data_IF_218016618641
#
_entry.id   IF_218016618641
#
_cell.length_a   1.000
_cell.length_b   1.000
_cell.length_c   1.000
_cell.angle_alpha   90.00
_cell.angle_beta   90.00
_cell.angle_gamma   90.00
#
_symmetry.space_group_name_H-M   'P 1'
#
loop_
_entity.id
_entity.type
_entity.pdbx_description
1 polymer ?
#
# COMPACT_ATOMS: atom_id res chain seq x y z
N UNK A 1 23.78 10.81 45.33
CA UNK A 1 22.43 10.41 44.88
C UNK A 1 22.26 11.20 43.62
N UNK A 2 23.28 11.63 42.95
CA UNK A 2 23.58 13.05 41.98
C UNK A 2 24.10 12.87 40.44
N UNK A 3 24.58 11.58 40.42
CA UNK A 3 24.95 11.69 39.39
C UNK A 3 24.43 10.41 38.53
N UNK A 4 23.40 9.51 38.94
CA UNK A 4 22.42 8.68 38.14
C UNK A 4 20.92 9.50 37.55
N UNK A 5 20.74 10.61 38.29
CA UNK A 5 20.00 11.16 37.78
C UNK A 5 20.58 12.64 36.57
N UNK A 6 21.68 12.85 36.00
CA UNK A 6 22.14 13.44 35.18
C UNK A 6 22.72 12.52 33.98
N UNK A 7 22.64 11.33 34.22
CA UNK A 7 22.89 10.62 33.43
C UNK A 7 21.37 9.99 32.70
N UNK A 8 20.20 10.04 33.65
CA UNK A 8 18.80 9.57 32.88
C UNK A 8 18.50 10.95 32.20
N UNK A 9 19.14 12.41 32.95
CA UNK A 9 18.41 13.17 32.40
C UNK A 9 18.95 13.59 31.03
N UNK A 10 20.43 13.35 30.41
CA UNK A 10 20.79 13.74 29.57
C UNK A 10 20.66 12.53 28.39
N UNK A 11 19.52 11.38 28.81
CA UNK A 11 19.35 10.52 27.98
C UNK A 11 17.98 10.92 27.61
N UNK A 12 17.54 11.07 28.53
CA UNK A 12 15.96 11.62 28.26
C UNK A 12 15.75 12.59 27.18
N UNK A 13 16.69 13.68 27.18
CA UNK A 13 16.97 14.92 26.51
C UNK A 13 17.21 14.42 25.16
N UNK A 14 17.80 13.52 25.30
CA UNK A 14 18.41 12.96 23.64
C UNK A 14 17.63 12.38 23.28
N UNK A 15 17.01 11.56 23.63
CA UNK A 15 15.28 10.76 23.34
C UNK A 15 14.54 11.56 22.32
N UNK A 16 14.06 13.02 23.75
CA UNK A 16 13.43 14.19 23.18
C UNK A 16 13.80 14.71 21.89
N UNK A 17 14.92 15.35 21.81
CA UNK A 17 15.39 15.70 20.27
C UNK A 17 15.73 14.95 19.08
N UNK A 18 15.87 13.80 19.23
CA UNK A 18 15.87 13.05 18.18
C UNK A 18 14.57 12.05 17.69
N UNK A 19 13.73 12.13 18.49
CA UNK A 19 12.22 11.96 18.11
C UNK A 19 11.20 13.15 17.10
N UNK A 20 11.56 14.11 16.39
CA UNK A 20 11.26 14.77 15.64
C UNK A 20 11.94 14.29 13.88
N UNK A 21 13.56 13.94 14.46
CA UNK A 21 14.42 13.44 13.36
C UNK A 21 13.79 12.08 12.71
N UNK A 22 13.76 10.95 13.88
CA UNK A 22 13.29 9.78 13.42
C UNK A 22 11.66 10.01 13.20
N UNK A 23 10.66 10.35 13.70
CA UNK A 23 9.41 10.77 12.90
C UNK A 23 9.43 11.19 11.52
N UNK A 24 10.49 11.81 11.10
CA UNK A 24 10.92 12.44 9.67
C UNK A 24 11.04 11.64 8.96
N UNK A 25 12.26 10.84 9.33
CA UNK A 25 12.86 9.27 8.65
C UNK A 25 11.76 8.16 8.53
N UNK A 26 10.99 7.69 10.01
CA UNK A 26 9.88 7.00 9.46
C UNK A 26 8.49 7.42 8.78
N UNK A 27 8.47 8.45 8.22
CA UNK A 27 7.47 8.91 7.53
C UNK A 27 7.74 8.93 6.03
N UNK A 28 9.34 9.42 5.77
CA UNK A 28 10.27 9.16 4.53
C UNK A 28 10.24 7.92 3.94
N UNK A 29 10.67 6.83 4.85
CA UNK A 29 10.70 5.53 5.20
C UNK A 29 9.55 4.77 4.98
N UNK A 30 8.45 5.03 5.52
CA UNK A 30 7.66 3.67 6.18
C UNK A 30 6.62 3.16 4.89
N UNK A 31 6.29 4.45 3.82
CA UNK A 31 5.65 4.04 3.02
C UNK A 31 6.69 3.05 2.48
N UNK A 32 7.58 2.55 2.51
CA UNK A 32 8.64 1.93 1.80
C UNK A 32 8.57 1.03 2.22
N UNK A 33 8.86 0.67 3.18
CA UNK A 33 9.17 -0.30 4.26
C UNK A 33 8.11 -2.04 3.95
N UNK A 34 7.31 -2.04 3.64
CA UNK A 34 6.47 -2.91 3.75
C UNK A 34 6.80 -3.81 2.18
N UNK A 35 7.31 -3.06 1.17
CA UNK A 35 7.74 -3.33 -0.09
C UNK A 35 9.43 -4.14 -0.12
N UNK A 36 10.38 -3.78 1.23
CA UNK A 36 11.55 -4.46 1.16
C UNK A 36 10.96 -5.96 1.68
N UNK A 37 10.31 -6.40 2.36
CA UNK A 37 10.40 -8.08 2.34
C UNK A 37 9.91 -8.55 1.34
N UNK A 38 8.28 -8.00 0.78
CA UNK A 38 8.22 -8.14 -0.85
C UNK A 38 9.38 -8.43 -1.49
N UNK A 39 10.06 -7.44 -1.94
CA UNK A 39 11.14 -7.83 -2.88
C UNK A 39 12.36 -8.62 -2.41
N UNK A 40 12.43 -9.34 -1.28
CA UNK A 40 13.13 -10.31 -0.95
C UNK A 40 12.48 -11.70 -1.29
N UNK A 41 11.03 -11.71 -0.86
CA UNK A 41 10.63 -12.62 -1.25
C UNK A 41 10.14 -12.81 -2.69
N UNK A 42 10.19 -12.32 -3.80
CA UNK A 42 9.88 -12.20 -4.76
C UNK A 42 11.64 -12.72 -5.93
N UNK A 43 12.36 -12.16 -4.88
CA UNK A 43 13.86 -12.50 -5.23
C UNK A 43 14.20 -13.74 -5.40
N UNK A 44 14.02 -14.35 -3.72
CA UNK A 44 14.15 -15.58 -3.19
C UNK A 44 13.57 -16.77 -4.48
N UNK A 45 11.98 -16.46 -4.45
CA UNK A 45 10.96 -17.33 -4.92
C UNK A 45 11.05 -17.32 -6.63
N UNK A 46 11.35 -16.69 -7.13
CA UNK A 46 12.02 -16.67 -8.58
C UNK A 46 10.45 -16.74 -8.94
N UNK A 47 9.37 -15.94 -8.52
CA UNK A 47 7.74 -16.00 -9.22
C UNK A 47 7.39 -14.70 -8.34
N UNK A 48 6.77 -13.72 -9.68
CA UNK A 48 6.24 -12.21 -9.20
C UNK A 48 4.26 -12.78 -9.01
N UNK A 49 3.66 -13.82 -8.80
CA UNK A 49 2.27 -14.14 -9.32
C UNK A 49 1.80 -13.38 -7.57
N UNK A 50 2.56 -13.39 -6.48
CA UNK A 50 1.83 -12.75 -5.20
C UNK A 50 1.79 -11.23 -5.11
N UNK A 51 2.76 -10.46 -5.83
CA UNK A 51 2.78 -9.10 -6.30
C UNK A 51 1.87 -8.18 -7.33
N UNK A 52 0.95 -7.50 -7.65
CA UNK A 52 0.44 -6.68 -8.22
C UNK A 52 0.77 -5.69 -8.49
N UNK A 53 1.52 -5.90 -10.00
CA UNK A 53 1.88 -4.51 -10.82
C UNK A 53 1.41 -3.49 -10.62
N UNK A 54 -0.12 -3.46 -10.74
CA UNK A 54 -1.18 -2.86 -10.78
C UNK A 54 -1.30 -1.69 -9.52
N UNK A 55 -0.85 -2.73 -8.38
CA UNK A 55 -0.25 -1.53 -7.04
C UNK A 55 0.76 -0.47 -7.27
N UNK A 56 2.38 -1.26 -7.86
CA UNK A 56 3.05 -0.31 -8.71
C UNK A 56 2.54 1.00 -9.60
N UNK A 57 1.67 0.69 -10.53
CA UNK A 57 0.97 2.23 -11.00
C UNK A 57 0.08 2.86 -10.79
N UNK A 58 -0.70 2.49 -9.32
CA UNK A 58 -1.63 3.61 -8.68
C UNK A 58 -0.74 4.65 -7.90
N UNK A 59 0.32 4.03 -7.63
CA UNK A 59 1.37 4.18 -6.39
C UNK A 59 2.16 5.32 -7.09
N UNK A 60 2.68 4.95 -8.43
CA UNK A 60 3.62 5.91 -8.73
C UNK A 60 2.57 7.31 -9.55
N UNK A 61 1.58 6.95 -10.04
CA UNK A 61 0.64 8.09 -10.44
C UNK A 61 0.28 8.85 -9.37
N UNK A 62 0.14 8.62 -7.92
CA UNK A 62 -0.16 9.09 -6.52
C UNK A 62 1.14 10.12 -6.49
N UNK A 63 2.26 9.53 -6.39
CA UNK A 63 3.48 10.27 -6.43
C UNK A 63 3.76 11.19 -7.23
N UNK A 64 3.84 11.09 -8.14
CA UNK A 64 3.66 12.18 -9.28
C UNK A 64 2.95 13.17 -8.99
N UNK A 65 1.67 12.71 -9.07
CA UNK A 65 1.05 13.97 -8.82
C UNK A 65 0.97 14.69 -7.99
N UNK A 66 1.45 14.09 -6.37
CA UNK A 66 1.83 14.84 -5.50
C UNK A 66 2.92 15.36 -5.74
N UNK A 67 3.85 15.79 -6.24
CA UNK A 67 5.17 16.45 -6.75
C UNK A 67 4.04 17.25 -7.30
N UNK A 68 3.44 17.36 -8.08
CA UNK A 68 2.92 18.41 -9.03
C UNK A 68 2.02 19.55 -7.71
N UNK A 69 1.27 18.57 -6.73
CA UNK A 69 0.82 19.07 -5.89
C UNK A 69 1.64 19.84 -4.68
N UNK A 70 2.85 19.75 -4.71
CA UNK A 70 3.80 20.63 -3.81
C UNK A 70 4.32 22.15 -5.37
N UNK A 71 4.65 21.53 -5.92
CA UNK A 71 4.65 22.55 -7.13
C UNK A 71 3.55 23.72 -7.35
N UNK A 72 2.18 23.61 -6.52
CA UNK A 72 1.39 24.53 -6.82
C UNK A 72 0.66 25.13 -5.22
N UNK A 73 1.19 23.96 -4.46
CA UNK A 73 0.44 24.81 -2.78
C UNK A 73 2.04 23.97 -1.91
N UNK A 74 2.87 24.29 -1.92
CA UNK A 74 4.13 23.99 -1.19
C UNK A 74 3.82 23.51 0.84
N UNK A 75 3.97 22.27 0.61
CA UNK A 75 3.93 21.83 2.05
C UNK A 75 5.18 21.10 2.27
N UNK A 76 5.19 20.20 3.65
CA UNK A 76 6.55 19.95 4.43
C UNK A 76 7.45 19.23 3.26
N UNK A 77 8.83 19.55 3.29
CA UNK A 77 9.52 18.86 2.50
C UNK A 77 9.63 17.28 2.85
N UNK A 78 9.61 16.65 3.64
CA UNK A 78 9.41 15.48 4.96
C UNK A 78 8.55 14.68 3.85
N UNK A 79 7.22 15.23 3.55
CA UNK A 79 6.55 14.41 2.27
C UNK A 79 7.00 14.02 0.80
N UNK A 80 7.26 15.38 0.49
CA UNK A 80 7.78 15.51 -0.88
C UNK A 80 9.62 14.09 -1.23
N UNK A 81 9.97 14.44 -0.15
CA UNK A 81 10.75 12.98 0.05
C UNK A 81 10.65 11.49 0.64
N UNK A 82 9.28 11.84 1.21
CA UNK A 82 8.67 10.70 1.03
C UNK A 82 7.66 10.00 -0.28
N UNK A 83 7.41 10.63 -0.97
CA UNK A 83 7.11 10.75 -2.66
C UNK A 83 8.35 10.27 -3.57
N UNK A 84 9.50 10.67 -3.60
CA UNK A 84 10.24 10.40 -4.32
C UNK A 84 11.24 9.22 -3.73
N UNK A 85 11.08 8.94 -2.61
CA UNK A 85 11.34 7.49 -1.91
C UNK A 85 10.40 6.30 -2.25
N UNK A 86 9.17 6.53 -2.38
CA UNK A 86 8.03 5.69 -2.74
C UNK A 86 8.17 5.43 -4.57
N UNK A 87 8.16 6.60 -5.18
CA UNK A 87 8.70 6.13 -6.61
C UNK A 87 9.82 5.33 -7.24
N UNK A 88 11.20 5.67 -6.41
CA UNK A 88 12.18 5.03 -6.30
C UNK A 88 11.82 3.80 -6.11
N UNK A 89 10.96 3.12 -4.93
CA UNK A 89 10.77 2.11 -4.41
C UNK A 89 10.10 1.06 -5.41
N UNK A 90 8.87 1.74 -6.28
CA UNK A 90 7.98 1.00 -7.43
C UNK A 90 8.85 0.73 -8.67
N UNK A 91 9.81 1.52 -8.63
CA UNK A 91 10.62 1.48 -10.21
C UNK A 91 11.40 0.02 -9.73
N UNK A 92 11.72 -0.01 -8.41
CA UNK A 92 12.93 -1.01 -7.81
C UNK A 92 11.88 -2.52 -8.36
N UNK A 93 10.75 -2.21 -7.45
CA UNK A 93 9.50 -3.51 -7.20
C UNK A 93 9.62 -3.68 -8.80
N UNK A 94 8.88 -2.96 -9.92
CA UNK A 94 9.31 -3.16 -11.54
C UNK A 94 9.87 -4.06 -11.80
N UNK A 95 11.24 -3.21 -11.47
CA UNK A 95 12.06 -3.78 -12.26
C UNK A 95 12.75 -5.18 -12.02
N UNK A 96 12.41 -5.70 -10.43
CA UNK A 96 12.28 -7.06 -10.37
C UNK A 96 11.56 -7.81 -10.98
N UNK A 97 10.31 -7.30 -11.03
CA UNK A 97 9.22 -8.26 -12.01
C UNK A 97 9.24 -8.31 -12.54
N UNK A 98 9.89 -7.96 -13.73
CA UNK A 98 10.31 -7.43 -14.92
C UNK A 98 11.27 -8.59 -15.74
N UNK A 99 12.29 -8.59 -14.75
CA UNK A 99 13.51 -9.72 -14.52
C UNK A 99 13.28 -10.81 -14.38
N UNK A 100 12.60 -10.95 -13.68
CA UNK A 100 11.94 -12.16 -12.81
C UNK A 100 11.42 -12.54 -13.77
N UNK A 101 9.90 -12.13 -14.56
CA UNK A 101 8.81 -12.65 -15.71
C UNK A 101 9.33 -13.10 -16.71
N UNK A 102 10.46 -12.25 -17.17
CA UNK A 102 11.50 -12.18 -18.01
C UNK A 102 12.09 -13.60 -18.26
N UNK A 103 12.84 -13.99 -17.25
CA UNK A 103 13.50 -15.10 -16.75
C UNK A 103 12.73 -16.51 -16.80
N UNK A 104 11.65 -16.35 -16.16
CA UNK A 104 10.73 -17.58 -16.66
C UNK A 104 9.88 -17.44 -17.63
N UNK A 105 9.85 -16.75 -18.66
CA UNK A 105 8.97 -16.78 -19.96
C UNK A 105 9.40 -17.54 -20.76
N UNK A 106 9.33 -18.90 -21.24
CA UNK A 106 9.08 -19.38 -22.13
C UNK A 106 8.46 -19.16 -23.71
N UNK A 107 9.17 -18.37 -24.55
CA UNK A 107 8.14 -18.05 -25.52
C UNK A 107 6.84 -17.89 -25.81
N UNK A 108 6.31 -16.81 -25.37
CA UNK A 108 5.02 -16.51 -25.46
C UNK A 108 4.51 -15.29 -25.57
N UNK A 109 4.72 -14.24 -27.07
CA UNK A 109 4.12 -13.38 -27.01
C UNK A 109 4.82 -11.93 -26.40
N UNK A 110 5.39 -11.39 -26.72
CA UNK A 110 6.21 -9.96 -25.88
C UNK A 110 5.05 -8.91 -26.36
N UNK A 111 4.27 -8.27 -25.15
CA UNK A 111 3.73 -7.16 -25.16
C UNK A 111 4.14 -6.06 -24.80
N UNK A 112 4.58 -4.60 -25.77
CA UNK A 112 4.87 -3.55 -25.89
C UNK A 112 3.98 -2.78 -25.72
N UNK A 113 4.33 -1.47 -24.94
CA UNK A 113 3.66 -0.25 -25.47
C UNK A 113 3.05 0.42 -26.93
N UNK A 114 3.83 0.15 -27.66
CA UNK A 114 3.14 0.08 -28.99
C UNK A 114 2.30 -0.77 -29.25
N UNK A 115 2.00 -2.02 -28.68
CA UNK A 115 0.68 -2.65 -29.42
C UNK A 115 -0.63 -1.62 -28.97
N UNK A 116 -0.53 -1.04 -28.35
CA UNK A 116 -1.83 -0.02 -27.70
C UNK A 116 -3.08 -0.69 -27.65
N UNK A 117 -2.99 -1.92 -27.09
CA UNK A 117 -4.32 -2.61 -26.94
C UNK A 117 -4.68 -2.60 -25.09
N UNK A 118 -5.82 -1.75 -24.64
CA UNK A 118 -5.83 -1.02 -23.56
C UNK A 118 -6.26 -2.85 -22.47
N UNK A 119 -6.46 -3.51 -22.99
CA UNK A 119 -6.96 -5.46 -22.32
C UNK A 119 -5.00 -5.26 -21.68
N UNK A 120 -4.58 -5.12 -22.01
CA UNK A 120 -2.68 -5.63 -21.84
C UNK A 120 -2.17 -4.10 -21.17
N UNK A 121 -2.90 -3.40 -20.89
CA UNK A 121 -2.36 -1.95 -20.09
C UNK A 121 -1.94 -2.37 -18.93
N UNK A 122 -0.33 -1.84 -18.37
CA UNK A 122 0.30 -2.14 -17.45
C UNK A 122 0.76 -3.68 -17.33
N UNK A 123 0.91 -4.33 -18.07
CA UNK A 123 1.44 -5.45 -18.18
C UNK A 123 2.73 -6.22 -19.13
N UNK A 124 3.28 -5.18 -19.31
CA UNK A 124 4.53 -4.77 -20.48
C UNK A 124 5.75 -5.89 -20.13
N UNK A 125 6.15 -6.19 -21.00
CA UNK A 125 7.60 -7.24 -20.57
C UNK A 125 8.58 -7.06 -20.66
N UNK A 126 8.97 -5.26 -20.93
CA UNK A 126 10.08 -4.66 -20.75
C UNK A 126 9.91 -3.47 -19.47
N UNK A 127 11.03 -3.33 -19.10
CA UNK A 127 10.93 -2.15 -17.27
C UNK A 127 10.78 -0.55 -18.56
N UNK A 128 11.76 -0.76 -19.51
CA UNK A 128 11.69 0.81 -20.09
C UNK A 128 10.28 1.42 -20.92
N UNK A 129 9.47 0.60 -20.92
CA UNK A 129 8.09 0.88 -21.26
C UNK A 129 7.47 2.03 -20.38
N UNK A 130 7.54 1.05 -19.09
CA UNK A 130 6.69 1.70 -17.84
C UNK A 130 7.45 3.11 -17.21
N UNK A 131 8.68 3.18 -17.90
CA UNK A 131 9.48 4.51 -17.49
C UNK A 131 9.26 5.32 -18.63
N UNK A 132 8.64 5.07 -20.14
CA UNK A 132 8.44 5.69 -21.07
C UNK A 132 6.86 6.38 -20.37
N UNK A 133 5.68 5.50 -20.50
CA UNK A 133 4.58 5.93 -19.92
C UNK A 133 4.63 6.65 -18.77
N UNK A 134 5.22 6.32 -17.41
CA UNK A 134 5.66 7.23 -16.80
C UNK A 134 6.15 8.68 -16.88
N UNK A 135 7.08 8.99 -17.58
CA UNK A 135 7.63 9.90 -18.41
C UNK A 135 6.62 10.67 -18.75
N UNK A 136 5.86 10.43 -20.11
CA UNK A 136 4.54 10.63 -20.36
C UNK A 136 3.96 11.36 -19.80
N UNK A 137 2.72 10.45 -18.94
CA UNK A 137 1.56 11.15 -17.69
C UNK A 137 3.11 12.19 -17.22
N UNK A 138 4.24 12.31 -16.78
CA UNK A 138 4.86 13.37 -16.19
C UNK A 138 4.96 14.85 -16.70
N UNK A 139 5.13 14.32 -18.20
CA UNK A 139 4.93 15.51 -19.19
C UNK A 139 3.53 16.43 -19.22
N UNK A 140 2.85 15.27 -19.22
CA UNK A 140 1.41 15.63 -19.73
C UNK A 140 0.94 16.53 -18.33
N UNK A 141 1.25 15.73 -17.49
CA UNK A 141 0.81 16.39 -15.57
C UNK A 141 1.30 18.01 -16.04
N UNK A 142 3.17 17.88 -16.12
CA UNK A 142 3.57 18.81 -15.73
C UNK A 142 2.76 20.03 -16.84
N UNK A 143 2.22 20.12 -18.00
CA UNK A 143 1.86 20.93 -19.65
C UNK A 143 0.62 21.58 -19.02
N UNK A 144 -0.30 20.54 -18.29
CA UNK A 144 -2.01 20.60 -17.35
C UNK A 144 -1.02 21.75 -16.35
N UNK A 145 -0.39 21.20 -15.31
CA UNK A 145 -0.30 22.13 -14.20
C UNK A 145 0.37 23.61 -14.57
N UNK A 146 1.14 23.62 -15.24
CA UNK A 146 1.50 24.71 -15.88
C UNK A 146 0.57 25.74 -16.32
N UNK A 147 -0.53 25.15 -16.75
CA UNK A 147 -1.69 26.04 -17.86
C UNK A 147 -2.24 25.97 -16.49
N UNK A 148 -2.55 25.29 -15.61
CA UNK A 148 -3.79 25.54 -14.62
C UNK A 148 -3.32 26.19 -13.22
N UNK A 149 -1.83 26.34 -12.51
CA UNK A 149 -1.50 26.61 -11.87
C UNK A 149 -2.15 27.59 -11.15
N UNK A 150 -2.70 28.77 -11.86
CA UNK A 150 -3.35 29.87 -10.87
C UNK A 150 -4.77 29.79 -10.23
N UNK A 151 -5.41 28.91 -11.16
CA UNK A 151 -6.41 27.74 -10.59
C UNK A 151 -6.70 26.86 -8.99
N UNK A 152 -6.66 27.74 -8.01
CA UNK A 152 -6.72 26.99 -6.95
C UNK A 152 -7.95 26.03 -6.73
N UNK A 153 -8.75 25.94 -7.31
CA UNK A 153 -9.94 24.71 -7.67
C UNK A 153 -9.02 23.31 -8.14
N UNK A 154 -8.13 23.84 -9.16
CA UNK A 154 -7.29 22.75 -9.86
C UNK A 154 -6.46 22.10 -8.94
N UNK A 155 -5.73 22.97 -8.08
CA UNK A 155 -4.47 22.62 -7.43
C UNK A 155 -4.87 21.84 -5.75
N UNK A 156 -6.02 21.99 -5.61
CA UNK A 156 -6.86 21.58 -4.34
C UNK A 156 -7.46 20.41 -5.28
N UNK A 157 -8.11 19.79 -6.25
CA UNK A 157 -8.42 18.69 -6.94
C UNK A 157 -7.13 17.83 -7.22
N UNK A 158 -6.19 18.42 -7.61
CA UNK A 158 -4.84 17.33 -7.98
C UNK A 158 -4.20 17.20 -7.06
N UNK A 159 -4.57 17.77 -5.44
CA UNK A 159 -3.59 17.39 -4.31
C UNK A 159 -5.04 15.84 -4.15
N UNK A 160 -6.14 16.34 -4.12
CA UNK A 160 -6.95 15.74 -3.94
C UNK A 160 -6.85 13.98 -4.44
N UNK A 161 -6.90 13.88 -5.25
CA UNK A 161 -6.41 12.99 -6.63
C UNK A 161 -5.42 11.93 -6.11
N UNK A 162 -3.92 12.76 -6.01
CA UNK A 162 -2.96 12.39 -5.39
C UNK A 162 -2.95 11.70 -4.29
N UNK A 163 -3.87 12.32 -3.23
CA UNK A 163 -3.96 11.23 -2.01
C UNK A 163 -4.73 10.39 -2.19
N UNK A 164 -6.23 10.41 -3.01
CA UNK A 164 -7.14 9.40 -3.30
C UNK A 164 -6.26 7.97 -3.75
N UNK A 165 -5.44 8.31 -4.93
CA UNK A 165 -4.91 7.08 -5.55
C UNK A 165 -3.93 6.33 -4.33
N UNK A 166 -3.61 6.82 -3.45
CA UNK A 166 -2.39 6.79 -2.28
C UNK A 166 -3.42 5.80 -1.40
N UNK A 167 -4.40 6.60 -0.89
CA UNK A 167 -5.85 5.63 -0.16
C UNK A 167 -6.55 4.46 -0.69
N UNK A 168 -6.05 4.11 -2.65
CA UNK A 168 -6.85 3.15 -2.65
C UNK A 168 -5.74 1.93 -2.70
N UNK A 169 -4.52 1.90 -1.77
CA UNK A 169 -4.08 0.72 -1.57
C UNK A 169 -4.84 -0.48 -0.86
N UNK A 170 -5.63 -0.41 0.20
CA UNK A 170 -6.53 -1.52 1.29
C UNK A 170 -7.41 -2.09 0.57
N UNK A 171 -8.07 -0.68 -0.27
CA UNK A 171 -9.82 -1.12 -0.87
C UNK A 171 -9.69 -2.33 -1.69
N UNK A 172 -8.66 -2.76 -2.72
CA UNK A 172 -8.77 -4.08 -3.57
C UNK A 172 -9.09 -5.35 -2.30
N UNK A 173 -8.19 -5.20 -1.25
CA UNK A 173 -7.94 -6.57 -0.13
C UNK A 173 -9.67 -6.09 0.74
N UNK A 174 -9.94 -5.04 0.82
CA UNK A 174 -11.33 -4.87 1.34
C UNK A 174 -12.53 -5.82 0.41
N UNK A 175 -12.87 -5.46 -0.60
CA UNK A 175 -13.19 -6.19 -1.98
C UNK A 175 -13.18 -7.51 -1.99
N UNK A 176 -11.94 -7.51 -2.20
CA UNK A 176 -11.70 -9.58 -2.64
C UNK A 176 -12.10 -10.21 -1.26
N UNK A 177 -11.80 -9.77 -0.16
CA UNK A 177 -12.40 -10.44 1.76
C UNK A 177 -13.49 -10.34 1.57
N UNK A 178 -14.53 -9.27 1.05
CA UNK A 178 -15.95 -9.39 1.21
C UNK A 178 -16.54 -10.30 -0.05
N UNK A 179 -16.25 -10.22 -1.18
CA UNK A 179 -16.07 -10.88 -2.20
C UNK A 179 -16.31 -12.35 -2.01
N UNK A 180 -15.52 -12.80 -1.16
CA UNK A 180 -14.37 -14.41 -1.25
C UNK A 180 -15.44 -14.85 0.00
N UNK A 181 -15.91 -14.03 1.00
CA UNK A 181 -16.30 -14.41 1.97
C UNK A 181 -15.07 -15.24 3.28
N UNK A 182 -14.20 -14.02 3.13
CA UNK A 182 -12.67 -15.28 3.61
C UNK A 182 -11.90 -14.34 3.98
N UNK A 183 -11.12 -14.77 4.87
CA UNK A 183 -9.70 -14.14 4.83
C UNK A 183 -8.88 -14.76 4.47
N UNK A 184 -8.49 -15.97 4.30
CA UNK A 184 -7.86 -17.08 4.38
C UNK A 184 -6.94 -16.62 3.38
N UNK A 185 -5.51 -16.54 3.80
CA UNK A 185 -3.98 -16.33 2.87
C UNK A 185 -3.79 -14.54 3.06
N UNK A 186 -4.66 -13.96 3.90
CA UNK A 186 -3.98 -12.88 4.14
C UNK A 186 -3.19 -12.53 5.37
N UNK A 187 -2.17 -11.55 5.68
CA UNK A 187 -1.26 -11.24 6.53
C UNK A 187 -1.76 -10.69 7.64
N UNK A 188 -2.15 -11.03 8.70
CA UNK A 188 -3.26 -9.97 9.51
C UNK A 188 -2.53 -9.13 10.02
N UNK A 189 -0.53 -9.58 10.30
CA UNK A 189 0.08 -8.59 10.70
C UNK A 189 0.40 -7.39 10.32
N UNK A 190 0.37 -7.65 8.78
CA UNK A 190 0.78 -6.57 7.98
C UNK A 190 -0.03 -5.79 8.04
N UNK A 191 -1.74 -5.72 7.51
CA UNK A 191 -2.89 -4.84 8.27
C UNK A 191 -2.80 -4.32 9.61
N UNK A 192 -2.43 -4.85 10.63
CA UNK A 192 -1.89 -4.04 11.77
C UNK A 192 -1.26 -2.91 12.05
N UNK A 193 0.15 -3.25 11.17
CA UNK A 193 1.61 -2.23 10.76
C UNK A 193 1.05 -1.47 9.95
N UNK A 194 -0.05 -1.25 9.20
CA UNK A 194 -0.70 -0.31 7.81
C UNK A 194 -1.44 0.61 8.75
N UNK A 195 -2.54 -0.18 9.69
CA UNK A 195 -2.99 1.08 10.64
C UNK A 195 -2.20 1.57 11.41
N UNK A 196 -1.27 0.69 12.26
CA UNK A 196 -0.82 1.85 12.73
C UNK A 196 0.03 2.67 12.22
N UNK A 197 0.97 2.74 11.21
CA UNK A 197 1.14 3.71 10.18
C UNK A 197 0.45 4.80 9.27
N UNK A 198 -0.43 4.38 9.51
CA UNK A 198 -1.55 5.60 9.20
C UNK A 198 -2.26 5.91 10.16
N UNK A 199 -1.96 5.64 11.40
CA UNK A 199 -2.15 6.53 12.27
C UNK A 199 -1.83 7.57 12.75
N UNK A 200 -0.12 6.85 12.81
CA UNK A 200 0.78 7.58 12.70
C UNK A 200 1.28 8.90 11.70
N UNK A 201 0.84 8.71 10.60
CA UNK A 201 0.13 9.59 9.48
C UNK A 201 -0.30 10.47 9.92
N UNK A 202 -1.40 10.28 10.37
CA UNK A 202 -2.28 11.43 10.37
C UNK A 202 -2.19 11.75 11.77
N UNK A 203 -1.84 11.84 12.42
CA UNK A 203 -0.90 12.87 13.45
C UNK A 203 0.26 13.55 13.13
N UNK A 204 0.85 12.99 12.31
CA UNK A 204 2.35 13.72 11.64
C UNK A 204 1.37 14.75 11.00
N UNK A 205 0.34 14.48 9.98
CA UNK A 205 -0.35 15.98 9.19
C UNK A 205 -0.83 16.75 9.86
N UNK A 206 -1.48 16.43 11.33
CA UNK A 206 -2.63 17.56 12.25
C UNK A 206 -1.03 17.90 12.90
N UNK A 207 -0.16 17.53 13.61
CA UNK A 207 0.96 18.17 14.16
C UNK A 207 1.31 19.17 13.51
N UNK A 208 2.02 18.53 12.12
CA UNK A 208 2.50 19.85 11.15
C UNK A 208 1.77 20.31 10.27
N UNK A 209 0.51 20.93 10.16
CA UNK A 209 -0.49 22.02 9.56
C UNK A 209 -0.65 21.13 8.33
N UNK A 210 -0.30 19.93 7.82
CA UNK A 210 -0.05 19.55 6.23
C UNK A 210 -2.10 19.82 5.59
N UNK A 211 -1.88 20.16 4.54
CA UNK A 211 -2.97 20.68 3.58
C UNK A 211 -4.25 19.28 3.82
N UNK A 212 -5.30 19.79 3.72
CA UNK A 212 -6.68 18.80 4.51
C UNK A 212 -6.99 17.82 3.50
N UNK A 213 -6.64 17.46 2.63
CA UNK A 213 -6.41 16.24 1.54
C UNK A 213 -6.01 15.61 2.38
N UNK A 214 -4.29 15.21 2.92
CA UNK A 214 -3.36 14.62 3.61
C UNK A 214 -4.41 13.58 4.84
N UNK A 215 -4.58 14.44 6.20
CA UNK A 215 -5.44 14.34 7.06
C UNK A 215 -7.11 13.32 6.53
N UNK A 216 -7.53 13.94 6.14
CA UNK A 216 -8.85 13.46 5.36
C UNK A 216 -8.88 12.18 5.13
N UNK A 217 -7.88 12.41 3.72
CA UNK A 217 -7.69 11.06 3.12
C UNK A 217 -6.92 10.06 3.78
N UNK A 218 -5.53 10.18 4.96
CA UNK A 218 -5.39 9.31 5.87
C UNK A 218 -6.49 8.66 7.00
N UNK A 219 -7.44 9.24 7.22
CA UNK A 219 -8.53 9.23 7.85
C UNK A 219 -9.32 8.18 7.36
N UNK A 220 -9.83 7.84 5.97
CA UNK A 220 -9.97 7.61 5.23
C UNK A 220 -9.64 6.04 5.45
N UNK A 221 -8.48 5.96 4.77
CA UNK A 221 -7.15 4.62 5.09
C UNK A 221 -7.51 3.66 6.54
N UNK A 222 -7.44 4.73 7.20
CA UNK A 222 -7.23 3.91 8.76
C UNK A 222 -9.23 3.34 9.02
N UNK A 223 -10.10 4.10 8.43
CA UNK A 223 -11.62 3.41 7.94
C UNK A 223 -11.12 2.43 7.47
N UNK A 224 -10.97 1.93 6.21
CA UNK A 224 -10.38 0.74 5.39
C UNK A 224 -10.05 -0.62 5.98
N UNK A 225 -9.03 0.08 7.31
CA UNK A 225 -8.15 -0.73 7.83
C UNK A 225 -8.99 -1.32 8.85
N UNK A 226 -9.65 -0.62 9.83
CA UNK A 226 -10.48 -0.93 10.67
C UNK A 226 -11.80 -2.37 9.79
N UNK A 227 -12.42 -1.61 8.80
CA UNK A 227 -13.09 -2.32 8.14
C UNK A 227 -12.30 -4.02 7.49
N UNK A 228 -11.41 -4.23 7.14
CA UNK A 228 -10.53 -4.92 6.40
C UNK A 228 -10.41 -5.94 8.50
N UNK A 229 -9.46 -5.34 9.34
CA UNK A 229 -9.89 -5.91 10.86
C UNK A 229 -11.41 -6.80 10.88
N UNK A 230 -12.28 -5.77 10.82
CA UNK A 230 -13.49 -6.32 10.96
C UNK A 230 -13.94 -7.72 10.63
N UNK A 231 -13.48 -7.48 9.04
CA UNK A 231 -13.69 -8.62 8.21
C UNK A 231 -13.06 -10.33 8.50
N UNK A 232 -11.45 -9.95 9.32
CA UNK A 232 -11.15 -11.13 9.90
C UNK A 232 -11.52 -11.49 11.22
N UNK A 233 -12.65 -10.63 12.42
CA UNK A 233 -12.92 -11.06 12.76
C UNK A 233 -14.05 -11.76 12.60
N UNK A 234 -14.68 -11.11 12.21
CA UNK A 234 -16.46 -11.89 11.35
C UNK A 234 -15.96 -12.97 10.68
N UNK A 235 -15.41 -13.33 10.01
CA UNK A 235 -15.13 -14.41 8.66
C UNK A 235 -14.26 -15.65 9.50
N UNK A 236 -13.33 -15.38 10.77
CA UNK A 236 -12.62 -16.11 11.57
C UNK A 236 -13.72 -16.99 12.16
N UNK A 237 -15.03 -16.08 12.60
CA UNK A 237 -16.28 -17.34 13.73
C UNK A 237 -16.95 -18.14 12.97
N UNK A 238 -17.02 -17.84 11.53
CA UNK A 238 -17.78 -18.92 10.45
C UNK A 238 -16.99 -20.05 10.54
N UNK A 239 -15.32 -19.88 10.77
CA UNK A 239 -14.89 -21.13 10.22
C UNK A 239 -14.71 -21.88 11.61
N UNK A 240 -15.12 -21.16 12.39
CA UNK A 240 -15.55 -22.23 14.03
C UNK A 240 -16.54 -23.10 13.91
N UNK A 241 -17.14 -23.02 13.34
CA UNK A 241 -19.19 -23.28 13.75
C UNK A 241 -19.09 -24.66 12.49
N UNK A 242 -18.28 -25.78 12.05
CA UNK A 242 -18.56 -26.97 11.37
C UNK A 242 -18.60 -27.67 12.83
N UNK A 243 -19.52 -28.55 12.69
CA UNK A 243 -20.47 -29.37 13.54
C UNK A 243 -19.89 -29.91 14.97
N UNK A 244 -20.36 -29.24 15.67
CA UNK A 244 -20.82 -29.82 16.88
C UNK A 244 -21.84 -30.64 17.28
N UNK A 245 -22.83 -30.48 16.37
CA UNK A 245 -24.39 -31.18 16.64
C UNK A 245 -24.66 -31.73 15.57
N UNK A 246 -24.11 -33.50 14.65
CA UNK A 246 -25.12 -34.20 14.12
C UNK A 246 -23.86 -35.82 14.52
N UNK A 247 -24.26 -36.27 15.43
CA UNK A 247 -23.72 -37.77 15.80
C UNK A 247 -24.15 -38.06 16.81
N UNK A 248 -25.24 -37.72 17.64
CA UNK A 248 -25.69 -38.68 18.75
C UNK A 248 -26.93 -37.80 18.83
N UNK A 249 -27.65 -38.95 18.04
CA UNK A 249 -28.97 -39.42 17.74
C UNK A 249 -29.84 -40.66 16.33
N UNK A 250 -29.76 -41.74 17.60
CA UNK A 250 -30.68 -42.77 17.22
C UNK A 250 -30.56 -43.47 15.94
N UNK A 251 -30.53 -44.69 16.09
CA UNK A 251 -31.16 -46.11 15.85
C UNK A 251 -30.55 -47.11 15.07
N UNK A 252 -29.99 -48.11 16.20
CA UNK A 252 -30.17 -49.93 15.57
C UNK A 252 -30.60 -50.20 16.47
N UNK A 253 -32.01 -50.54 15.48
CA UNK A 253 -32.69 -51.61 15.80
C UNK A 253 -33.87 -52.42 14.54
N UNK A 254 -32.67 -53.78 14.31
CA UNK A 254 -33.36 -54.96 13.68
C UNK A 254 -32.43 -56.05 13.77
N UNK A 255 -32.96 -57.22 14.76
CA UNK A 255 -32.57 -58.36 14.57
C UNK A 255 -32.91 -59.05 13.75
N UNK A 256 -31.97 -60.27 13.20
CA UNK A 256 -32.01 -61.06 12.14
C UNK A 256 -32.05 -62.15 13.01
N UNK A 257 -32.82 -63.64 13.29
CA UNK A 257 -32.39 -64.82 13.68
C UNK A 257 -32.73 -65.74 13.13
N UNK A 258 -31.94 -67.03 12.77
CA UNK A 258 -32.61 -68.12 12.63
C UNK A 258 -32.83 -68.13 10.99
N UNK A 259 -31.78 -69.25 10.33
CA UNK A 259 -31.73 -70.22 9.74
C UNK A 259 -30.78 -70.62 8.52
#
# INVERSE_FOLDING_TARGET
MDGEELLHGGDTEASWSLLPWMASLLMVFGGALPYVPQYQDIQRSNHSEGFSTRVCLVLLIANILRIFFWIGKQFELTLLLQSVVMILTMFAMLHLCCTVQNTNRVSTKQHRLSDLDVRYFWKWSVFEDYLLFCFGFTVLCAVVTLLLLDSAMFVETLGSLAVMFEAMLGFPQLLQNFHNCSTKGMSVKMVMLWTAGDVFKTVYFVMNESPAQFWVCSSVQILIDVAILLQVILYSQDTRFPLKNIDAGGNKSVPAADQ
#
